data_IF_651121931772
#
_entry.id   IF_651121931772
#
_cell.length_a   1.000
_cell.length_b   1.000
_cell.length_c   1.000
_cell.angle_alpha   90.00
_cell.angle_beta   90.00
_cell.angle_gamma   90.00
#
_symmetry.space_group_name_H-M   'P 1'
#
loop_
_entity.id
_entity.type
_entity.pdbx_description
1 polymer ?
#
# COMPACT_ATOMS: atom_id res chain seq x y z
N UNK A 1 30.71 -2.41 16.23
CA UNK A 1 29.53 -1.93 15.58
C UNK A 1 28.89 -3.47 14.47
N UNK A 2 27.85 -3.98 14.91
CA UNK A 2 27.83 -5.28 13.53
C UNK A 2 26.72 -4.56 12.98
N UNK A 3 27.47 -4.94 11.91
CA UNK A 3 26.65 -4.95 10.03
C UNK A 3 25.18 -5.97 10.15
N UNK A 4 24.25 -5.00 10.52
CA UNK A 4 22.91 -5.86 10.43
C UNK A 4 22.51 -5.99 9.08
N UNK A 5 22.61 -7.24 8.12
CA UNK A 5 21.64 -7.19 7.12
C UNK A 5 19.95 -7.06 7.45
N UNK A 6 19.30 -6.41 6.30
CA UNK A 6 18.04 -5.55 6.61
C UNK A 6 17.50 -6.19 5.59
N UNK A 7 15.49 -6.69 5.61
CA UNK A 7 15.33 -7.10 4.34
C UNK A 7 13.97 -7.11 5.04
N UNK A 8 12.81 -6.48 3.65
CA UNK A 8 11.98 -6.09 4.27
C UNK A 8 10.67 -7.70 3.94
N UNK A 9 9.75 -7.31 4.88
CA UNK A 9 8.92 -7.98 4.57
C UNK A 9 8.66 -9.24 3.35
N UNK A 10 8.21 -9.10 2.20
CA UNK A 10 8.54 -9.65 1.37
C UNK A 10 9.75 -10.14 0.57
N UNK A 11 11.25 -10.20 1.06
CA UNK A 11 12.28 -10.37 1.26
C UNK A 11 12.45 -10.42 -0.06
N UNK A 12 12.02 -9.42 -0.81
CA UNK A 12 12.66 -8.83 -2.77
C UNK A 12 14.06 -7.87 -2.03
N UNK A 13 13.66 -7.14 -1.27
CA UNK A 13 14.49 -5.71 -0.87
C UNK A 13 15.40 -6.47 0.02
N UNK A 14 16.79 -6.08 -0.23
CA UNK A 14 18.03 -6.39 0.81
C UNK A 14 19.10 -5.95 1.01
N UNK A 15 19.65 -5.32 1.92
CA UNK A 15 20.57 -4.63 1.56
C UNK A 15 21.01 -4.45 3.54
N UNK A 16 22.70 -4.08 3.59
CA UNK A 16 23.24 -3.73 4.98
C UNK A 16 23.76 -2.75 4.38
N UNK A 17 23.14 -1.83 5.48
CA UNK A 17 23.25 -0.10 5.55
C UNK A 17 25.12 -0.21 6.50
N UNK A 18 25.74 1.12 6.31
CA UNK A 18 27.02 1.17 7.06
C UNK A 18 26.91 0.94 8.71
N UNK A 19 25.73 1.94 8.86
CA UNK A 19 25.09 1.88 10.51
C UNK A 19 23.10 1.40 10.35
N UNK A 20 23.44 1.13 11.27
CA UNK A 20 21.11 0.95 12.09
C UNK A 20 21.61 1.14 13.14
N UNK A 21 20.61 2.33 13.30
CA UNK A 21 20.21 2.94 14.92
C UNK A 21 18.43 2.80 15.05
N UNK A 22 18.55 2.85 16.35
CA UNK A 22 17.30 2.35 17.18
C UNK A 22 16.98 3.85 18.40
N UNK A 23 17.03 4.71 17.93
CA UNK A 23 16.77 6.15 18.72
C UNK A 23 15.46 5.66 19.52
N UNK A 24 15.96 6.13 21.10
CA UNK A 24 15.21 5.88 22.28
C UNK A 24 14.08 6.88 22.13
N UNK A 25 14.24 8.21 22.12
CA UNK A 25 13.17 8.99 21.87
C UNK A 25 14.21 10.62 20.91
N UNK A 26 13.41 11.38 20.97
CA UNK A 26 13.59 12.70 20.46
C UNK A 26 15.08 13.01 20.46
N UNK A 27 15.75 13.76 21.54
CA UNK A 27 16.84 13.74 21.97
C UNK A 27 17.92 13.03 21.35
N UNK A 28 17.67 11.49 21.63
CA UNK A 28 18.79 10.66 20.85
C UNK A 28 18.71 10.56 19.45
N UNK A 29 17.50 10.83 18.76
CA UNK A 29 17.58 10.88 17.03
C UNK A 29 18.47 11.93 16.57
N UNK A 30 17.98 13.50 17.67
CA UNK A 30 19.09 14.78 17.25
C UNK A 30 20.44 14.46 17.72
N UNK A 31 20.66 14.43 18.40
CA UNK A 31 22.08 13.38 18.63
C UNK A 31 22.90 12.26 17.20
N UNK A 32 22.07 11.36 17.09
CA UNK A 32 22.26 10.71 16.19
C UNK A 32 22.81 11.34 14.58
N UNK A 33 21.69 12.11 14.73
CA UNK A 33 21.61 13.05 13.12
C UNK A 33 22.85 14.19 13.44
N UNK A 34 22.98 14.75 14.45
CA UNK A 34 23.90 15.51 14.55
C UNK A 34 25.80 14.97 14.49
N UNK A 35 25.99 13.89 15.25
CA UNK A 35 26.82 12.99 15.15
C UNK A 35 27.22 12.16 13.42
N UNK A 36 26.44 12.37 12.66
CA UNK A 36 26.12 11.49 11.48
C UNK A 36 25.83 12.31 10.32
N UNK A 37 25.93 13.36 10.57
CA UNK A 37 25.32 14.43 9.27
C UNK A 37 25.90 13.92 7.87
N UNK A 38 26.70 13.51 7.51
CA UNK A 38 27.57 13.19 6.54
C UNK A 38 27.09 12.22 5.91
N UNK A 39 26.03 11.22 6.20
CA UNK A 39 25.93 10.04 5.86
C UNK A 39 24.42 10.06 4.93
N UNK A 40 24.13 8.97 3.72
CA UNK A 40 22.71 9.33 3.55
C UNK A 40 21.83 8.01 4.50
N UNK A 41 20.15 8.88 4.76
CA UNK A 41 19.65 8.77 5.86
C UNK A 41 18.37 8.06 5.30
N UNK A 42 18.05 7.05 5.74
CA UNK A 42 16.59 6.32 5.57
C UNK A 42 15.89 5.52 6.61
N UNK A 43 14.77 5.74 6.62
CA UNK A 43 13.92 5.27 7.94
C UNK A 43 12.91 4.02 7.96
N UNK A 44 13.12 2.74 8.50
CA UNK A 44 12.65 2.02 8.16
C UNK A 44 11.74 1.98 10.05
N UNK A 45 10.37 0.58 10.07
CA UNK A 45 10.16 0.59 11.04
C UNK A 45 9.14 -0.72 10.35
N UNK A 46 8.34 -0.99 10.85
CA UNK A 46 7.89 -2.64 10.10
C UNK A 46 8.39 -3.47 9.17
N UNK A 47 9.00 -2.78 7.94
CA UNK A 47 9.55 -3.09 7.22
C UNK A 47 8.44 -4.08 6.00
N UNK A 48 7.17 -2.76 5.88
CA UNK A 48 6.52 -3.54 4.57
C UNK A 48 6.45 -2.80 3.09
N UNK A 49 7.14 -2.05 3.10
CA UNK A 49 7.03 -1.70 1.92
C UNK A 49 8.32 -2.88 0.52
N UNK A 50 8.16 -2.74 -0.28
CA UNK A 50 8.58 -3.64 -1.25
C UNK A 50 9.53 -2.99 -2.46
N UNK A 51 8.87 -1.61 -2.43
CA UNK A 51 10.00 -0.92 -3.40
C UNK A 51 11.14 -0.68 -2.25
N UNK A 52 12.58 -0.49 -3.19
CA UNK A 52 13.63 -0.20 -2.70
C UNK A 52 13.42 1.33 -2.14
N UNK A 53 12.62 2.09 -1.36
CA UNK A 53 12.47 3.51 -0.60
C UNK A 53 13.52 3.04 0.37
N UNK A 54 13.44 1.92 1.30
CA UNK A 54 13.92 2.24 2.57
C UNK A 54 15.48 1.54 2.43
N UNK A 55 16.06 1.65 1.50
CA UNK A 55 17.56 1.44 0.66
C UNK A 55 18.42 1.96 1.48
N UNK A 56 19.43 1.69 1.68
CA UNK A 56 20.58 2.76 2.17
C UNK A 56 21.96 2.20 2.52
N UNK A 57 22.97 2.78 2.09
CA UNK A 57 24.73 2.23 2.17
C UNK A 57 24.70 3.40 3.42
N UNK A 58 24.48 4.20 3.77
CA UNK A 58 24.94 5.02 4.99
C UNK A 58 23.63 4.47 6.47
N UNK A 59 22.88 5.47 6.67
CA UNK A 59 22.65 5.51 8.28
C UNK A 59 21.20 4.68 8.08
N UNK A 60 20.51 3.70 8.31
CA UNK A 60 19.45 3.57 8.70
C UNK A 60 18.46 3.23 10.34
N UNK A 61 17.51 4.39 10.25
CA UNK A 61 16.52 4.25 11.73
C UNK A 61 15.81 3.99 11.63
N UNK A 62 15.46 2.74 12.80
CA UNK A 62 14.31 2.28 13.03
C UNK A 62 13.39 3.21 14.09
N UNK A 63 12.16 3.70 13.85
CA UNK A 63 11.58 4.27 14.42
C UNK A 63 10.74 3.80 15.75
N UNK A 64 11.08 2.52 15.69
CA UNK A 64 9.86 1.68 16.74
C UNK A 64 9.89 2.14 18.14
N UNK A 65 10.78 2.70 18.64
CA UNK A 65 10.40 3.19 19.92
C UNK A 65 9.36 4.45 20.10
N UNK A 66 9.00 5.25 18.94
CA UNK A 66 8.07 6.27 18.83
C UNK A 66 7.08 5.41 18.12
N UNK A 67 6.52 5.30 20.05
CA UNK A 67 5.35 4.05 19.53
C UNK A 67 4.07 4.91 20.80
N UNK A 68 4.09 6.25 21.35
CA UNK A 68 2.98 6.41 22.24
C UNK A 68 1.86 6.67 21.34
N UNK A 69 1.00 7.00 21.93
CA UNK A 69 -0.90 6.99 21.83
C UNK A 69 -1.82 7.62 22.68
N UNK A 70 -1.70 9.26 22.25
CA UNK A 70 -2.54 10.02 23.44
C UNK A 70 -3.87 10.59 22.35
N UNK A 71 -4.63 10.35 22.91
CA UNK A 71 -6.15 10.80 21.96
C UNK A 71 -6.51 12.28 22.47
N UNK A 72 -6.25 13.55 21.58
CA UNK A 72 -6.93 14.91 21.75
C UNK A 72 -7.93 14.97 23.16
N UNK A 73 -7.55 16.12 23.74
CA UNK A 73 -8.84 16.37 24.67
C UNK A 73 -10.34 16.49 24.42
N UNK A 74 -10.38 16.69 22.65
CA UNK A 74 -11.71 16.47 22.01
C UNK A 74 -12.23 15.47 21.91
N UNK A 75 -10.79 15.02 22.13
CA UNK A 75 -11.50 13.21 21.23
C UNK A 75 -12.13 12.96 19.99
N UNK A 76 -11.32 14.10 18.74
CA UNK A 76 -11.28 14.23 17.41
C UNK A 76 -10.08 13.70 16.81
N UNK A 77 -8.96 13.71 17.73
CA UNK A 77 -7.74 12.96 17.10
C UNK A 77 -7.02 12.57 17.91
N UNK A 78 -5.91 11.62 17.02
CA UNK A 78 -4.95 11.30 18.38
C UNK A 78 -3.17 11.66 17.98
N UNK A 79 -2.36 12.05 18.65
CA UNK A 79 -1.15 12.16 18.78
C UNK A 79 -0.65 10.58 18.56
N UNK A 80 0.37 9.96 17.70
CA UNK A 80 0.38 8.79 17.56
C UNK A 80 2.01 8.76 17.03
N UNK A 81 2.95 8.07 18.02
CA UNK A 81 4.54 7.93 17.43
C UNK A 81 4.33 7.37 16.19
N UNK A 82 5.63 7.73 15.24
CA UNK A 82 5.41 6.98 13.75
C UNK A 82 5.68 5.32 13.90
N UNK A 83 6.63 5.13 15.23
CA UNK A 83 6.62 3.30 14.34
C UNK A 83 5.55 2.62 15.29
N UNK A 84 4.40 3.27 15.79
CA UNK A 84 3.45 2.51 16.30
C UNK A 84 2.30 1.73 15.03
N UNK A 85 2.49 0.53 15.18
CA UNK A 85 1.51 -0.47 14.30
C UNK A 85 0.37 0.05 14.81
N UNK A 86 -0.59 0.19 13.25
CA UNK A 86 -1.87 0.45 13.06
C UNK A 86 -3.07 -0.67 13.52
N UNK A 87 -1.96 -2.14 13.93
CA UNK A 87 -2.85 -2.68 15.68
C UNK A 87 -2.72 -2.70 16.39
N UNK A 88 -1.99 -1.67 17.01
CA UNK A 88 -1.82 -1.12 18.46
C UNK A 88 -2.57 0.09 18.79
N UNK A 89 -2.03 0.86 17.45
CA UNK A 89 -3.06 2.00 17.31
C UNK A 89 -4.90 1.55 17.52
N UNK A 90 -5.28 0.73 16.33
CA UNK A 90 -6.48 0.28 16.63
C UNK A 90 -6.91 -0.23 17.82
N UNK A 91 -5.99 -0.93 18.39
CA UNK A 91 -6.67 -1.07 19.90
C UNK A 91 -6.68 -0.38 20.75
N UNK A 92 -5.60 0.63 20.98
CA UNK A 92 -5.97 1.64 21.70
C UNK A 92 -7.17 2.72 22.03
N UNK A 93 -7.48 2.53 20.37
CA UNK A 93 -8.78 3.48 19.77
C UNK A 93 -9.72 2.81 20.74
N UNK A 94 -10.05 1.33 20.42
CA UNK A 94 -11.30 0.70 20.71
C UNK A 94 -11.40 0.76 22.07
N UNK A 95 -10.59 0.81 22.87
CA UNK A 95 -10.87 0.72 24.29
C UNK A 95 -11.29 1.86 24.96
N UNK A 96 -11.73 3.26 24.36
CA UNK A 96 -11.82 4.21 24.46
C UNK A 96 -13.17 5.07 23.27
N UNK A 97 -13.78 3.41 22.91
CA UNK A 97 -14.79 3.53 22.11
C UNK A 97 -14.80 4.04 20.50
N UNK A 98 -13.44 4.29 19.93
CA UNK A 98 -12.57 5.31 19.07
C UNK A 98 -12.64 4.24 17.48
N UNK A 99 -12.20 4.86 16.75
CA UNK A 99 -11.84 4.15 15.47
C UNK A 99 -11.39 4.99 14.19
N UNK A 100 -10.36 4.63 13.54
CA UNK A 100 -9.74 5.48 12.55
C UNK A 100 -10.63 5.53 11.44
N UNK A 101 -10.89 6.18 10.34
CA UNK A 101 -12.18 6.63 9.57
C UNK A 101 -11.47 5.65 8.22
N UNK A 102 -10.76 5.01 8.50
CA UNK A 102 -10.41 3.92 7.25
C UNK A 102 -9.10 3.03 7.73
N UNK A 103 -9.02 1.81 6.96
CA UNK A 103 -7.84 1.45 7.43
C UNK A 103 -7.55 0.44 6.38
N UNK A 104 -6.02 0.44 5.87
CA UNK A 104 -5.59 -1.08 5.25
C UNK A 104 -5.74 -2.52 5.36
N UNK A 105 -5.89 -2.99 4.26
CA UNK A 105 -6.07 -4.55 4.74
C UNK A 105 -5.07 -4.80 5.81
N UNK A 106 -3.88 -4.60 5.84
CA UNK A 106 -2.50 -4.95 6.75
C UNK A 106 -2.61 -3.89 7.81
N UNK A 107 -2.63 -4.22 9.27
CA UNK A 107 -2.46 -3.72 10.25
C UNK A 107 -0.89 -4.12 10.83
N UNK A 108 -0.16 -4.84 10.55
CA UNK A 108 1.40 -4.81 10.75
C UNK A 108 2.25 -3.71 10.58
N UNK A 109 1.98 -2.48 9.83
CA UNK A 109 2.03 -1.32 9.22
C UNK A 109 2.25 -0.50 10.62
N UNK A 110 3.35 0.21 10.30
CA UNK A 110 3.16 1.29 11.50
C UNK A 110 2.60 2.44 10.58
N UNK A 111 2.26 3.60 11.52
CA UNK A 111 1.63 4.73 11.12
C UNK A 111 1.75 5.74 9.64
N UNK A 112 3.31 6.20 10.97
CA UNK A 112 4.35 6.65 9.64
C UNK A 112 4.29 6.03 8.32
N UNK A 113 4.97 4.46 7.98
CA UNK A 113 5.06 4.31 6.36
C UNK A 113 4.06 3.89 6.07
N UNK A 114 2.72 3.81 6.67
CA UNK A 114 1.36 3.72 6.15
C UNK A 114 0.68 5.28 5.13
N UNK A 115 1.30 6.34 6.20
CA UNK A 115 1.14 7.32 6.08
C UNK A 115 1.76 7.75 4.46
N UNK A 116 3.00 7.86 4.65
CA UNK A 116 4.09 8.65 4.09
C UNK A 116 3.95 7.50 2.37
N UNK A 117 3.16 6.28 2.73
CA UNK A 117 2.86 5.53 1.34
C UNK A 117 2.26 5.73 0.30
N UNK A 118 0.75 6.23 1.18
CA UNK A 118 -0.76 6.21 0.63
C UNK A 118 -1.53 5.23 0.85
N UNK A 119 -1.10 4.24 2.01
CA UNK A 119 -1.72 3.16 2.48
C UNK A 119 -3.58 3.54 2.61
N UNK A 120 -4.45 2.63 1.92
CA UNK A 120 -5.54 2.94 1.92
C UNK A 120 -6.63 1.43 1.96
N UNK A 121 -7.61 1.71 2.09
CA UNK A 121 -8.72 0.66 2.08
C UNK A 121 -9.72 0.72 0.86
N UNK A 122 -10.90 0.74 1.19
CA UNK A 122 -11.63 0.81 -0.04
C UNK A 122 -13.34 1.66 0.25
N UNK A 123 -13.77 2.33 -0.93
CA UNK A 123 -14.91 3.32 -0.70
C UNK A 123 -14.06 4.36 0.27
N UNK A 124 -13.45 4.98 1.35
CA UNK A 124 -13.00 6.13 1.46
C UNK A 124 -11.12 6.37 0.87
N UNK A 125 -10.76 7.92 1.44
CA UNK A 125 -9.68 7.99 0.53
C UNK A 125 -8.51 7.54 1.86
N UNK A 126 -6.88 7.71 1.59
CA UNK A 126 -6.03 7.00 1.73
C UNK A 126 -5.97 7.43 3.18
N UNK A 127 -5.21 6.48 4.10
CA UNK A 127 -4.63 7.42 5.44
C UNK A 127 -3.87 8.16 5.72
N UNK A 128 -3.19 8.73 4.42
CA UNK A 128 -2.70 9.91 4.46
C UNK A 128 -3.70 11.41 4.38
N UNK A 129 -4.69 10.93 3.74
CA UNK A 129 -5.92 12.57 4.13
C UNK A 129 -6.16 12.46 5.72
N UNK A 130 -6.20 11.72 6.17
CA UNK A 130 -6.85 12.21 7.73
C UNK A 130 -5.60 13.05 8.35
N UNK A 131 -4.37 12.75 8.13
CA UNK A 131 -3.16 13.33 8.93
C UNK A 131 -3.84 14.82 8.55
N UNK A 132 -3.52 15.28 10.17
CA UNK A 132 -4.26 16.92 10.85
C UNK A 132 -2.99 17.77 11.02
N UNK A 133 -1.74 16.66 11.65
CA UNK A 133 -0.38 16.93 11.11
C UNK A 133 0.99 16.09 11.62
N UNK A 134 1.91 16.42 11.19
CA UNK A 134 3.23 15.46 11.19
C UNK A 134 4.51 16.41 11.82
N UNK A 135 4.98 15.86 13.12
CA UNK A 135 6.17 16.11 13.57
C UNK A 135 7.12 15.56 12.75
N UNK A 136 8.08 16.30 12.42
CA UNK A 136 9.10 15.88 11.62
C UNK A 136 10.88 16.39 12.03
N UNK A 137 11.95 15.65 12.47
CA UNK A 137 12.93 15.93 12.01
C UNK A 137 14.27 16.39 11.26
N UNK A 138 14.58 16.75 10.93
CA UNK A 138 15.52 17.44 9.80
C UNK A 138 15.81 18.03 10.14
N UNK A 139 16.81 18.73 8.61
CA UNK A 139 18.07 19.63 9.11
C UNK A 139 17.39 20.42 9.02
N UNK A 140 18.11 21.70 9.44
CA UNK A 140 17.96 23.34 9.31
C UNK A 140 18.66 23.78 8.30
N UNK A 141 18.27 24.48 7.16
CA UNK A 141 18.39 24.75 5.65
C UNK A 141 19.75 25.70 6.42
N UNK A 142 19.45 26.91 7.38
CA UNK A 142 20.87 27.67 7.39
C UNK A 142 21.93 27.31 8.29
N UNK A 143 21.70 26.49 9.38
CA UNK A 143 22.67 25.75 10.27
C UNK A 143 23.43 24.62 9.78
N UNK A 144 22.53 23.65 9.16
CA UNK A 144 23.07 22.29 8.79
C UNK A 144 22.50 21.63 9.98
N UNK A 145 22.18 22.04 10.81
CA UNK A 145 21.87 21.34 12.19
C UNK A 145 20.55 20.61 12.60
N UNK A 146 20.37 19.49 13.11
CA UNK A 146 19.34 18.39 13.22
C UNK A 146 18.03 19.92 14.01
N UNK A 147 16.83 19.67 13.68
CA UNK A 147 15.94 20.57 14.22
C UNK A 147 14.31 19.74 14.19
N UNK A 148 13.59 19.67 15.07
CA UNK A 148 12.18 19.28 14.94
C UNK A 148 11.40 20.43 14.40
N UNK A 149 10.47 19.74 13.44
CA UNK A 149 9.38 20.86 12.71
C UNK A 149 7.97 20.20 12.82
N UNK A 150 6.85 20.97 13.33
CA UNK A 150 5.35 20.51 13.12
C UNK A 150 5.10 21.15 11.93
N UNK A 151 4.57 19.89 10.92
CA UNK A 151 3.86 20.89 9.94
C UNK A 151 2.72 20.38 10.43
N UNK A 152 1.57 21.48 10.10
CA UNK A 152 0.34 21.70 10.19
C UNK A 152 -0.36 22.37 8.80
N UNK A 153 -1.74 21.96 8.98
CA UNK A 153 -2.45 22.84 7.44
C UNK A 153 -3.72 23.46 8.42
N UNK A 154 -4.54 23.82 7.02
CA UNK A 154 -3.91 23.62 5.50
C UNK A 154 -3.04 24.41 4.95
N UNK A 155 -2.08 23.77 4.25
CA UNK A 155 -0.59 24.28 4.00
C UNK A 155 -0.09 23.20 2.20
N UNK A 156 0.63 23.44 2.01
CA UNK A 156 1.33 22.41 0.40
C UNK A 156 2.61 22.03 1.49
N UNK A 157 2.77 22.30 2.58
CA UNK A 157 3.72 21.53 3.42
C UNK A 157 3.24 20.15 4.01
N UNK A 158 2.08 20.29 4.17
CA UNK A 158 0.96 19.35 5.11
C UNK A 158 0.69 18.20 3.72
N UNK A 159 0.27 18.96 2.81
CA UNK A 159 0.16 18.14 1.59
C UNK A 159 1.19 17.56 1.32
N UNK A 160 1.95 17.75 1.07
CA UNK A 160 3.55 16.69 0.67
C UNK A 160 4.03 15.77 1.80
N UNK A 161 3.55 16.26 3.16
CA UNK A 161 4.02 15.72 4.48
C UNK A 161 2.93 14.14 4.18
N UNK A 162 1.54 14.25 4.46
CA UNK A 162 0.91 13.37 3.85
C UNK A 162 1.32 11.88 3.52
N UNK A 163 2.13 12.06 2.49
CA UNK A 163 2.55 11.21 1.38
C UNK A 163 3.82 11.68 0.91
N UNK A 164 4.66 11.56 2.20
CA UNK A 164 6.29 11.79 1.67
C UNK A 164 7.32 11.35 1.68
N UNK A 165 7.10 10.20 1.64
CA UNK A 165 7.98 8.87 1.10
C UNK A 165 9.14 8.87 1.99
N UNK A 166 9.38 9.75 2.84
CA UNK A 166 10.53 9.93 4.30
C UNK A 166 11.56 10.85 3.31
N UNK A 167 10.97 11.44 2.65
CA UNK A 167 12.08 12.52 2.13
C UNK A 167 11.66 13.89 2.39
N UNK A 168 11.03 14.23 3.53
CA UNK A 168 10.83 15.79 4.74
C UNK A 168 11.84 15.29 5.78
N UNK A 169 12.43 14.25 5.92
CA UNK A 169 13.29 13.82 7.42
C UNK A 169 12.42 13.31 8.10
N UNK A 170 13.06 12.73 9.07
CA UNK A 170 12.47 11.03 10.28
C UNK A 170 11.11 11.61 10.90
N UNK A 171 10.00 10.91 10.26
CA UNK A 171 8.54 11.13 11.14
C UNK A 171 8.84 10.86 12.73
N UNK A 172 8.61 11.57 13.33
CA UNK A 172 8.67 10.92 14.67
C UNK A 172 7.37 11.14 15.64
N UNK A 173 6.21 11.78 14.97
CA UNK A 173 4.66 11.60 15.63
C UNK A 173 3.86 12.91 14.47
N UNK A 174 2.65 11.54 13.90
CA UNK A 174 1.59 11.91 13.42
C UNK A 174 0.09 12.43 14.42
N UNK A 175 -0.28 13.65 13.77
CA UNK A 175 -1.68 13.66 14.11
C UNK A 175 -2.85 13.13 13.70
N UNK A 176 -3.77 12.09 13.77
CA UNK A 176 -4.35 11.49 13.02
C UNK A 176 -5.73 11.97 13.09
N UNK A 177 -6.85 11.85 12.49
CA UNK A 177 -8.48 12.40 12.67
C UNK A 177 -8.67 11.09 12.97
N UNK A 178 -9.74 10.81 14.22
CA UNK A 178 -10.41 9.93 14.77
C UNK A 178 -11.94 10.10 14.52
N UNK A 179 -12.84 8.98 14.57
CA UNK A 179 -14.36 9.46 15.02
C UNK A 179 -14.60 7.75 15.90
N UNK A 180 -15.77 8.19 16.47
CA UNK A 180 -16.84 7.00 17.05
C UNK A 180 -16.67 5.91 16.45
N UNK A 181 -16.39 4.53 17.67
CA UNK A 181 -16.28 3.39 16.51
C UNK A 181 -17.59 2.81 15.90
N UNK A 182 -17.57 2.06 14.90
CA UNK A 182 -18.73 2.21 14.36
C UNK A 182 -18.74 0.19 13.70
N UNK A 183 -19.70 -0.22 12.81
CA UNK A 183 -20.17 -1.50 12.97
C UNK A 183 -20.48 -1.37 11.37
N UNK A 184 -19.46 -2.57 10.65
CA UNK A 184 -20.30 -3.04 9.50
C UNK A 184 -20.20 -4.22 8.73
N UNK A 185 -21.31 -3.57 8.17
CA UNK A 185 -21.95 -5.05 7.47
C UNK A 185 -21.48 -5.51 5.82
N UNK A 186 -21.28 -6.66 6.30
CA UNK A 186 -20.41 -7.39 5.18
C UNK A 186 -21.71 -7.89 4.47
N UNK A 187 -21.69 -8.56 3.28
CA UNK A 187 -22.57 -9.59 2.06
C UNK A 187 -21.34 -9.92 1.20
N UNK A 188 -21.27 -11.29 1.31
CA UNK A 188 -20.33 -11.46 0.28
C UNK A 188 -21.03 -12.42 -0.81
N UNK A 189 -21.04 -12.33 -2.32
CA UNK A 189 -21.64 -12.54 -3.24
C UNK A 189 -20.50 -12.36 -4.25
N UNK A 190 -21.00 -13.91 -5.65
CA UNK A 190 -20.10 -14.25 -6.76
C UNK A 190 -21.17 -13.62 -7.80
N UNK A 191 -20.46 -13.24 -9.04
CA UNK A 191 -20.96 -11.92 -10.14
C UNK A 191 -20.50 -12.90 -11.49
N UNK A 192 -21.20 -12.67 -12.37
CA UNK A 192 -20.31 -13.07 -13.61
C UNK A 192 -19.66 -11.75 -14.58
N UNK A 193 -20.18 -10.24 -14.34
CA UNK A 193 -19.94 -9.28 -15.08
C UNK A 193 -19.37 -8.74 -13.57
N UNK A 194 -18.36 -7.57 -14.46
CA UNK A 194 -18.06 -6.24 -13.32
C UNK A 194 -18.97 -5.51 -13.44
N UNK A 195 -20.38 -5.07 -14.31
CA UNK A 195 -21.14 -4.03 -14.04
C UNK A 195 -22.06 -4.57 -12.80
N UNK A 196 -22.29 -6.03 -12.63
CA UNK A 196 -23.05 -6.21 -11.78
C UNK A 196 -22.90 -5.90 -10.07
N UNK A 197 -21.33 -6.36 -10.01
CA UNK A 197 -20.89 -5.53 -8.93
C UNK A 197 -20.50 -4.32 -8.72
N UNK A 198 -20.35 -3.55 -9.93
CA UNK A 198 -20.16 -1.98 -9.18
C UNK A 198 -22.02 -1.61 -9.32
N UNK A 199 -22.47 -2.38 -9.79
CA UNK A 199 -24.13 -1.51 -9.32
C UNK A 199 -23.97 -1.60 -7.88
N UNK A 200 -23.20 -1.91 -7.13
CA UNK A 200 -24.02 -1.83 -5.86
C UNK A 200 -23.26 -1.18 -5.24
N UNK A 201 -22.18 -0.54 -5.02
CA UNK A 201 -21.40 0.08 -4.89
C UNK A 201 -22.02 1.28 -4.23
N UNK A 202 -23.37 1.89 -4.60
CA UNK A 202 -23.90 2.95 -4.10
C UNK A 202 -24.49 2.72 -2.44
N UNK A 203 -25.03 0.88 -2.79
CA UNK A 203 -25.69 0.29 -1.21
C UNK A 203 -24.49 0.29 -0.18
N UNK A 204 -23.74 -0.35 -1.13
CA UNK A 204 -22.03 -0.70 -0.05
C UNK A 204 -21.13 -0.07 -0.41
N UNK A 205 -20.57 1.50 -0.04
CA UNK A 205 -19.55 1.93 -0.43
C UNK A 205 -18.51 1.78 -0.03
N UNK A 206 -18.12 1.00 1.10
CA UNK A 206 -16.76 0.59 1.20
C UNK A 206 -16.77 -0.80 0.90
N UNK A 207 -17.36 -1.59 -0.42
CA UNK A 207 -16.86 -2.80 -1.12
C UNK A 207 -15.75 -3.11 -1.34
N UNK A 208 -15.15 -4.23 -1.13
CA UNK A 208 -13.90 -4.34 -2.07
C UNK A 208 -14.61 -5.88 -3.23
N UNK A 209 -13.72 -6.09 -4.08
CA UNK A 209 -13.84 -7.16 -5.01
C UNK A 209 -12.93 -7.68 -5.83
N UNK A 210 -13.28 -9.11 -6.13
CA UNK A 210 -12.05 -9.59 -6.40
C UNK A 210 -12.65 -10.44 -7.97
N UNK A 211 -11.64 -10.43 -9.18
CA UNK A 211 -11.53 -11.13 -10.34
C UNK A 211 -10.95 -12.52 -10.18
N UNK A 212 -11.23 -13.73 -10.20
CA UNK A 212 -10.76 -14.79 -9.98
C UNK A 212 -10.14 -14.85 -11.26
N UNK A 213 -8.83 -15.34 -11.09
CA UNK A 213 -8.04 -15.68 -12.53
C UNK A 213 -8.19 -16.72 -12.92
N UNK A 214 -8.21 -17.13 -14.16
CA UNK A 214 -8.27 -18.35 -15.49
C UNK A 214 -9.66 -18.45 -15.02
N UNK A 215 -10.82 -18.00 -14.34
CA UNK A 215 -12.45 -18.51 -14.50
C UNK A 215 -12.89 -17.29 -14.43
N UNK A 216 -12.21 -16.27 -14.58
CA UNK A 216 -12.94 -14.58 -14.82
C UNK A 216 -14.22 -14.78 -14.08
N UNK A 217 -14.73 -15.02 -13.43
CA UNK A 217 -15.86 -14.12 -12.32
C UNK A 217 -15.31 -13.72 -11.35
N UNK A 218 -16.55 -12.71 -10.72
CA UNK A 218 -16.19 -11.74 -9.66
C UNK A 218 -16.69 -12.49 -8.64
N UNK A 219 -16.13 -11.96 -7.36
CA UNK A 219 -16.19 -11.87 -6.01
C UNK A 219 -16.37 -11.12 -5.57
N UNK A 220 -18.05 -10.44 -4.73
CA UNK A 220 -17.52 -9.09 -3.96
C UNK A 220 -17.97 -9.24 -2.81
N UNK A 221 -16.42 -8.58 -1.82
CA UNK A 221 -17.46 -8.44 -0.11
C UNK A 221 -17.91 -7.21 -0.47
N UNK A 222 -19.13 -6.73 -0.03
CA UNK A 222 -20.25 -5.76 -0.04
C UNK A 222 -20.50 -5.09 1.14
N UNK A 223 -19.85 -4.14 1.46
CA UNK A 223 -20.07 -3.68 2.92
C UNK A 223 -19.98 -2.01 2.86
N UNK A 224 -20.97 -1.93 4.18
CA UNK A 224 -21.08 -0.32 4.52
C UNK A 224 -20.87 -0.30 5.94
N UNK A 225 -21.10 0.64 6.27
CA UNK A 225 -21.39 1.18 7.91
C UNK A 225 -22.78 0.88 8.14
N UNK A 226 -23.08 0.51 9.67
CA UNK A 226 -23.92 -0.35 9.72
C UNK A 226 -24.61 0.50 11.26
N UNK A 227 -25.59 0.79 12.52
CA UNK A 227 -25.88 0.42 13.36
C UNK A 227 -26.51 -0.46 14.14
N UNK A 228 -26.36 -1.58 13.73
CA UNK A 228 -26.80 -3.09 13.54
C UNK A 228 -26.34 -3.69 14.95
N UNK A 229 -26.08 -4.20 15.80
CA UNK A 229 -25.91 -4.92 17.06
C UNK A 229 -24.96 -6.25 16.03
N UNK A 230 -23.18 -6.69 16.36
CA UNK A 230 -22.28 -7.71 16.46
C UNK A 230 -23.19 -8.95 15.88
N UNK A 231 -23.15 -9.27 14.96
CA UNK A 231 -23.73 -10.92 14.34
C UNK A 231 -23.33 -11.59 15.98
N UNK A 232 -24.05 -12.92 16.44
CA UNK A 232 -23.75 -13.71 16.78
C UNK A 232 -22.68 -15.05 16.18
N UNK A 233 -22.77 -15.37 15.32
CA UNK A 233 -21.79 -15.76 14.08
C UNK A 233 -20.39 -15.19 13.71
N UNK A 234 -20.24 -13.48 14.30
CA UNK A 234 -19.00 -13.13 13.91
C UNK A 234 -17.59 -13.84 13.93
N UNK A 235 -17.93 -14.25 15.24
CA UNK A 235 -16.21 -15.41 15.55
C UNK A 235 -15.94 -16.39 14.33
N UNK A 236 -17.15 -16.85 14.09
CA UNK A 236 -16.82 -18.12 13.24
C UNK A 236 -16.70 -17.94 11.54
N UNK A 237 -17.24 -16.60 11.42
CA UNK A 237 -17.43 -15.65 10.27
C UNK A 237 -15.33 -15.62 9.91
N UNK A 238 -15.04 -14.88 11.24
CA UNK A 238 -13.36 -14.35 11.25
C UNK A 238 -12.67 -15.86 11.46
N UNK A 239 -12.96 -16.90 11.65
CA UNK A 239 -12.63 -18.29 12.15
C UNK A 239 -12.54 -18.94 10.48
N UNK A 240 -13.41 -18.92 9.65
CA UNK A 240 -13.89 -19.45 8.11
C UNK A 240 -12.28 -18.38 7.47
N UNK A 241 -12.67 -17.18 7.32
CA UNK A 241 -11.63 -16.18 6.65
C UNK A 241 -10.38 -16.17 6.88
N UNK A 242 -9.48 -16.64 8.30
CA UNK A 242 -8.48 -17.00 8.23
C UNK A 242 -8.07 -18.20 8.59
N UNK A 243 -8.54 -19.49 8.86
CA UNK A 243 -8.14 -20.36 8.86
C UNK A 243 -8.88 -21.01 7.11
N UNK A 244 -9.86 -21.41 6.60
CA UNK A 244 -10.06 -21.41 5.21
C UNK A 244 -9.16 -20.28 4.69
N UNK A 245 -9.46 -19.73 4.21
CA UNK A 245 -9.32 -18.73 3.23
C UNK A 245 -7.61 -18.09 3.21
N UNK A 246 -7.21 -17.76 4.49
CA UNK A 246 -5.94 -17.48 4.81
C UNK A 246 -5.01 -18.52 4.89
N UNK A 247 -5.03 -19.56 5.72
CA UNK A 247 -3.95 -20.45 5.54
C UNK A 247 -4.50 -21.57 4.74
N UNK A 248 -5.66 -21.95 4.35
CA UNK A 248 -5.91 -23.07 3.38
C UNK A 248 -5.50 -22.61 1.82
N UNK A 249 -5.55 -21.30 1.65
CA UNK A 249 -5.17 -20.78 0.09
C UNK A 249 -3.99 -20.76 0.11
N UNK A 250 -3.05 -20.30 1.21
CA UNK A 250 -2.07 -19.81 1.30
C UNK A 250 -1.15 -21.37 1.23
N UNK A 251 -1.45 -22.62 2.13
CA UNK A 251 -1.01 -23.94 1.70
C UNK A 251 -1.10 -24.41 0.29
N UNK A 252 -2.78 -24.23 -0.04
CA UNK A 252 -3.03 -24.94 -1.39
C UNK A 252 -1.47 -24.53 -2.62
N UNK A 253 -1.89 -22.58 -2.39
CA UNK A 253 -0.77 -22.19 -3.37
C UNK A 253 0.38 -22.26 -3.25
N UNK A 254 1.11 -22.63 -1.80
CA UNK A 254 2.40 -23.11 -1.62
C UNK A 254 2.58 -24.55 -1.96
N UNK A 255 0.92 -25.72 -2.19
CA UNK A 255 1.92 -27.13 -2.87
C UNK A 255 1.53 -26.86 -4.28
N UNK A 256 1.02 -25.97 -4.79
CA UNK A 256 1.09 -25.46 -6.15
C UNK A 256 1.87 -25.21 -7.02
N UNK A 257 2.61 -23.98 -6.27
CA UNK A 257 3.32 -23.34 -7.16
C UNK A 257 4.80 -23.74 -6.50
N UNK A 258 4.74 -24.24 -5.30
CA UNK A 258 6.61 -24.52 -4.63
C UNK A 258 6.94 -26.22 -5.47
N UNK A 259 5.83 -26.21 -4.42
CA UNK A 259 5.92 -27.99 -4.90
C UNK A 259 5.93 -28.89 -6.07
N UNK A 260 4.58 -28.89 -6.28
CA UNK A 260 4.30 -29.47 -7.99
C UNK A 260 4.66 -28.59 -9.11
N UNK A 261 4.58 -27.43 -9.00
CA UNK A 261 5.15 -26.66 -9.96
C UNK A 261 4.16 -26.41 -11.72
N UNK A 262 3.04 -27.96 -11.62
CA UNK A 262 2.35 -27.42 -12.63
C UNK A 262 1.12 -26.45 -12.88
N UNK A 263 1.32 -25.79 -14.08
CA UNK A 263 0.76 -24.87 -14.43
C UNK A 263 -0.81 -25.08 -14.61
N UNK A 264 -1.16 -26.18 -15.21
CA UNK A 264 -2.63 -26.65 -14.99
C UNK A 264 -3.27 -26.70 -14.18
N UNK A 265 -2.38 -27.42 -13.05
CA UNK A 265 -2.96 -27.42 -11.40
C UNK A 265 -3.46 -26.46 -10.81
N UNK A 266 -2.43 -25.35 -11.12
CA UNK A 266 -2.85 -23.95 -10.66
C UNK A 266 -4.50 -23.15 -11.36
N UNK A 267 -4.48 -23.64 -12.66
CA UNK A 267 -6.10 -23.28 -13.54
C UNK A 267 -7.09 -24.24 -13.13
N UNK A 268 -6.52 -25.45 -13.03
CA UNK A 268 -7.81 -26.04 -12.47
C UNK A 268 -7.97 -25.90 -11.19
N UNK A 269 -7.30 -25.40 -10.33
CA UNK A 269 -7.77 -24.80 -9.06
C UNK A 269 -8.69 -24.13 -8.80
N UNK A 270 -8.23 -22.75 -9.62
CA UNK A 270 -9.16 -21.46 -9.84
C UNK A 270 -10.29 -21.80 -10.67
N UNK A 271 -9.92 -22.61 -11.79
CA UNK A 271 -11.46 -22.78 -12.53
C UNK A 271 -12.60 -23.87 -11.34
N UNK A 272 -12.31 -24.64 -10.63
CA UNK A 272 -13.12 -25.64 -10.59
C UNK A 272 -13.16 -25.66 -8.88
N UNK A 273 -12.07 -25.66 -8.20
CA UNK A 273 -11.89 -25.64 -6.53
C UNK A 273 -12.34 -24.51 -5.43
N UNK A 274 -11.60 -23.72 -6.21
CA UNK A 274 -11.93 -22.36 -5.26
C UNK A 274 -13.19 -21.96 -5.14
N UNK A 275 -13.77 -21.84 -6.31
CA UNK A 275 -15.34 -21.61 -6.56
C UNK A 275 -16.35 -22.19 -5.55
N UNK A 276 -15.59 -23.56 -5.27
CA UNK A 276 -16.77 -24.54 -4.18
C UNK A 276 -16.39 -24.02 -3.07
N UNK A 277 -15.29 -23.40 -2.45
CA UNK A 277 -14.62 -22.72 -0.91
C UNK A 277 -14.99 -22.13 -0.99
N UNK A 278 -15.11 -20.85 -1.54
CA UNK A 278 -15.60 -19.18 -1.55
C UNK A 278 -16.88 -19.59 -0.69
N UNK A 279 -17.19 -19.19 0.58
CA UNK A 279 -18.69 -18.78 1.30
C UNK A 279 -19.15 -17.61 0.12
N UNK A 280 -20.45 -17.69 -0.16
CA UNK A 280 -21.52 -17.38 -0.69
C UNK A 280 -22.75 -16.98 -0.02
N UNK A 281 -22.72 -15.54 0.27
CA UNK A 281 -24.86 -15.41 0.92
C UNK A 281 -24.22 -15.09 1.95
N UNK A 282 -23.02 -15.02 2.68
CA UNK A 282 -23.11 -14.62 4.26
C UNK A 282 -22.91 -13.59 4.42
N UNK A 283 -24.20 -12.93 5.30
CA UNK A 283 -23.98 -11.92 6.16
C UNK A 283 -23.16 -11.54 7.42
N UNK A 284 -23.09 -11.18 7.45
CA UNK A 284 -22.06 -11.07 9.08
C UNK A 284 -22.15 -8.60 9.67
N UNK A 285 -22.37 -8.76 10.60
CA UNK A 285 -22.13 -7.70 11.06
C UNK A 285 -21.11 -7.79 12.21
N UNK A 286 -19.96 -7.02 12.29
CA UNK A 286 -18.86 -6.95 13.41
C UNK A 286 -18.47 -5.42 13.39
N UNK A 287 -17.56 -5.24 14.08
CA UNK A 287 -16.83 -3.95 14.17
C UNK A 287 -15.68 -3.49 13.37
N UNK A 288 -15.81 -2.14 13.31
CA UNK A 288 -14.97 -1.69 11.80
C UNK A 288 -13.11 -2.28 11.81
N UNK A 289 -12.73 -2.21 12.93
CA UNK A 289 -11.59 -3.09 13.03
C UNK A 289 -11.27 -4.49 12.48
N UNK A 290 -12.43 -5.01 13.14
CA UNK A 290 -12.45 -6.46 12.87
C UNK A 290 -12.60 -6.79 11.15
N UNK A 291 -13.18 -6.20 10.61
CA UNK A 291 -13.97 -6.78 9.00
C UNK A 291 -12.78 -5.48 7.99
N UNK A 292 -12.36 -4.35 8.49
CA UNK A 292 -11.14 -4.26 7.40
C UNK A 292 -9.72 -4.60 7.43
N UNK A 293 -9.24 -5.23 8.70
CA UNK A 293 -7.98 -5.49 8.74
C UNK A 293 -8.20 -7.21 8.38
N UNK A 294 -7.05 -7.59 8.29
CA UNK A 294 -6.57 -9.23 8.30
C UNK A 294 -5.25 -9.48 8.95
N UNK A 295 -5.19 -10.26 9.84
CA UNK A 295 -3.76 -10.63 10.50
C UNK A 295 -3.15 -11.35 9.14
N UNK A 296 -1.62 -11.35 8.68
CA UNK A 296 -1.08 -11.71 7.38
C UNK A 296 0.46 -11.71 7.46
N UNK A 297 0.58 -12.31 8.96
CA UNK A 297 1.59 -12.91 9.72
C UNK A 297 2.67 -14.47 8.94
N UNK A 298 1.63 -14.89 8.23
CA UNK A 298 2.41 -15.88 7.58
C UNK A 298 2.56 -15.74 6.29
N UNK A 299 1.73 -14.92 5.94
CA UNK A 299 1.12 -15.27 4.31
C UNK A 299 2.05 -13.93 3.63
N UNK A 300 3.05 -14.16 3.18
CA UNK A 300 4.57 -13.64 2.74
C UNK A 300 4.14 -13.53 1.54
N UNK A 301 4.24 -12.29 0.46
CA UNK A 301 3.79 -12.28 -0.59
C UNK A 301 4.56 -10.89 -1.62
N UNK A 302 4.81 -10.83 -2.46
CA UNK A 302 5.09 -9.32 -3.40
C UNK A 302 3.81 -9.24 -4.09
N UNK A 303 3.54 -7.71 -4.25
CA UNK A 303 2.69 -7.26 -5.10
C UNK A 303 2.72 -6.15 -5.70
N UNK A 304 1.86 -5.79 -6.86
CA UNK A 304 2.43 -4.67 -7.59
C UNK A 304 1.08 -4.29 -7.17
N UNK A 305 0.39 -3.03 -7.50
CA UNK A 305 -0.84 -2.24 -7.12
C UNK A 305 -0.67 -1.43 -8.44
N UNK A 306 -1.63 -1.14 -8.91
CA UNK A 306 -1.77 -0.27 -10.28
C UNK A 306 -3.17 0.87 -9.74
N UNK A 307 -3.13 2.13 -10.13
CA UNK A 307 -4.66 3.20 -9.40
C UNK A 307 -5.05 3.24 -11.21
N UNK A 308 -5.80 3.10 -11.66
CA UNK A 308 -6.99 3.66 -12.56
C UNK A 308 -7.70 4.66 -12.09
N UNK A 309 -8.56 5.44 -13.03
CA UNK A 309 -9.40 6.11 -13.17
C UNK A 309 -10.92 5.18 -13.33
N UNK A 310 -12.11 5.72 -12.73
CA UNK A 310 -13.12 5.20 -12.76
C UNK A 310 -13.90 4.99 -14.02
N UNK A 311 -13.32 6.09 -15.04
CA UNK A 311 -13.64 5.65 -16.61
C UNK A 311 -12.85 5.00 -17.23
N UNK A 312 -12.03 4.22 -16.12
CA UNK A 312 -10.89 3.81 -16.95
C UNK A 312 -10.98 2.24 -16.94
N UNK A 313 -11.81 1.74 -15.33
CA UNK A 313 -11.94 0.88 -14.87
C UNK A 313 -11.94 -0.70 -15.79
N UNK A 314 -12.75 -0.63 -16.40
CA UNK A 314 -13.59 -1.93 -16.95
C UNK A 314 -12.65 -2.16 -18.39
N UNK A 315 -12.07 -1.27 -18.89
CA UNK A 315 -10.99 -1.51 -20.37
C UNK A 315 -9.72 -1.78 -19.58
N UNK A 316 -8.98 -1.20 -18.47
CA UNK A 316 -8.27 -1.60 -17.81
C UNK A 316 -8.17 -3.19 -17.19
N UNK A 317 -8.93 -3.31 -16.52
CA UNK A 317 -9.31 -4.93 -16.15
C UNK A 317 -9.33 -5.53 -17.29
N UNK A 318 -9.59 -5.55 -18.43
CA UNK A 318 -10.01 -6.44 -19.34
C UNK A 318 -8.35 -6.42 -20.18
N UNK A 319 -7.44 -4.94 -19.82
CA UNK A 319 -6.21 -5.78 -20.36
C UNK A 319 -5.10 -6.26 -19.29
N UNK A 320 -5.39 -5.88 -17.76
CA UNK A 320 -5.10 -6.55 -17.28
C UNK A 320 -5.26 -8.44 -17.30
N UNK A 321 -6.25 -9.03 -17.43
CA UNK A 321 -6.64 -10.18 -17.71
C UNK A 321 -5.70 -10.41 -19.36
N UNK A 322 -6.03 -10.08 -20.21
CA UNK A 322 -4.82 -10.59 -21.47
C UNK A 322 -3.66 -10.28 -21.09
N UNK A 323 -3.05 -9.54 -20.45
CA UNK A 323 -1.54 -9.85 -19.93
C UNK A 323 -1.36 -11.28 -19.43
N UNK A 324 -2.25 -11.47 -17.74
CA UNK A 324 -2.00 -12.46 -17.15
C UNK A 324 -1.90 -13.56 -18.09
N UNK A 325 -3.05 -13.77 -19.71
CA UNK A 325 -3.48 -14.59 -20.04
C UNK A 325 -2.21 -14.98 -20.92
N UNK A 326 -1.47 -13.93 -21.57
CA UNK A 326 -0.27 -14.06 -22.40
C UNK A 326 0.77 -14.30 -21.69
N UNK A 327 1.22 -14.16 -20.48
CA UNK A 327 2.07 -14.45 -19.35
C UNK A 327 2.28 -15.92 -19.27
N UNK A 328 0.38 -16.40 -18.88
CA UNK A 328 0.03 -17.72 -18.70
C UNK A 328 0.60 -18.68 -20.15
N UNK A 329 0.73 -18.04 -20.97
CA UNK A 329 1.19 -18.66 -22.58
C UNK A 329 -0.51 -19.17 -22.86
N UNK A 330 -1.52 -18.30 -22.77
CA UNK A 330 -3.09 -18.49 -23.86
C UNK A 330 -2.52 -17.39 -24.46
N UNK A 331 -3.06 -17.54 -26.10
CA UNK A 331 -3.38 -16.83 -27.04
C UNK A 331 -3.93 -15.46 -26.52
N UNK A 332 -3.89 -14.28 -26.65
CA UNK A 332 -5.31 -13.20 -27.23
C UNK A 332 -5.60 -12.69 -28.29
N UNK A 333 -6.71 -12.60 -29.41
CA UNK A 333 -6.67 -11.96 -30.15
C UNK A 333 -6.80 -10.50 -29.96
N UNK A 334 -5.58 -9.69 -29.89
CA UNK A 334 -5.74 -8.32 -29.37
C UNK A 334 -4.18 -7.75 -29.89
N UNK A 335 -4.15 -6.88 -29.97
CA UNK A 335 -2.68 -5.99 -30.04
C UNK A 335 -1.72 -5.83 -29.03
N UNK A 336 -2.63 -6.36 -27.63
CA UNK A 336 -1.84 -6.21 -26.26
C UNK A 336 -0.70 -7.47 -26.88
N UNK A 337 -1.15 -8.69 -26.99
CA UNK A 337 0.02 -9.68 -27.67
C UNK A 337 1.21 -9.19 -28.30
N UNK A 338 0.91 -8.41 -29.12
CA UNK A 338 2.34 -7.94 -29.93
C UNK A 338 3.00 -7.13 -28.92
N UNK A 339 2.58 -6.14 -28.00
CA UNK A 339 3.19 -5.53 -27.40
C UNK A 339 3.95 -6.24 -26.44
N UNK A 340 4.14 -7.39 -25.88
CA UNK A 340 4.67 -7.98 -24.55
C UNK A 340 5.51 -8.53 -25.98
N UNK A 341 6.89 -9.00 -24.81
CA UNK A 341 7.70 -9.63 -25.75
C UNK A 341 8.22 -11.07 -25.98
N UNK A 342 8.02 -11.85 -26.66
CA UNK A 342 7.69 -12.85 -27.14
C UNK A 342 8.57 -13.83 -26.04
N UNK A 343 9.82 -13.94 -25.52
CA UNK A 343 10.39 -14.34 -24.48
C UNK A 343 9.38 -14.67 -22.97
N UNK A 344 8.74 -13.58 -22.81
CA UNK A 344 7.72 -13.55 -21.56
C UNK A 344 6.40 -14.09 -21.84
N UNK A 345 6.41 -14.66 -23.07
CA UNK A 345 5.37 -15.43 -23.01
C UNK A 345 4.79 -16.89 -22.51
N UNK A 346 4.55 -17.20 -21.33
CA UNK A 346 4.39 -18.33 -20.76
C UNK A 346 5.40 -18.25 -19.56
N UNK A 347 6.15 -17.35 -19.10
CA UNK A 347 6.95 -17.12 -18.23
C UNK A 347 6.11 -17.20 -17.11
N UNK A 348 5.14 -15.98 -16.62
CA UNK A 348 4.53 -15.96 -14.91
C UNK A 348 2.85 -16.72 -15.49
N UNK A 349 2.67 -17.67 -14.02
CA UNK A 349 1.36 -17.87 -14.29
C UNK A 349 0.79 -17.62 -12.94
N UNK A 350 -0.35 -16.67 -12.81
CA UNK A 350 -1.02 -15.65 -11.97
C UNK A 350 -1.53 -16.54 -11.39
N UNK A 351 -1.27 -16.53 -9.58
CA UNK A 351 -2.52 -17.40 -8.52
C UNK A 351 -2.46 -16.90 -7.32
N UNK A 352 -3.17 -15.88 -7.23
CA UNK A 352 -3.76 -14.87 -6.05
C UNK A 352 -5.21 -14.29 -7.12
N UNK A 353 -6.28 -14.35 -6.37
CA UNK A 353 -7.04 -13.51 -6.93
C UNK A 353 -6.74 -11.67 -6.76
N UNK A 354 -7.39 -11.09 -7.42
CA UNK A 354 -7.21 -9.42 -8.12
C UNK A 354 -7.90 -9.23 -7.30
N UNK A 355 -7.41 -8.26 -6.65
CA UNK A 355 -8.16 -7.46 -5.49
C UNK A 355 -8.60 -6.40 -5.93
N UNK A 356 -9.76 -5.69 -6.10
CA UNK A 356 -9.95 -3.96 -6.55
C UNK A 356 -10.77 -3.57 -5.40
N UNK A 357 -9.91 -2.14 -5.04
CA UNK A 357 -10.89 -1.84 -4.22
C UNK A 357 -11.01 -0.26 -4.96
N UNK A 358 -12.02 0.43 -4.02
CA UNK A 358 -12.14 2.18 -4.73
C UNK A 358 -11.63 2.73 -4.15
N UNK A 359 -10.70 3.84 -4.35
CA UNK A 359 -10.59 4.68 -3.42
C UNK A 359 -10.32 6.27 -3.90
N UNK A 360 -11.27 6.81 -3.06
CA UNK A 360 -11.39 8.66 -2.77
C UNK A 360 -10.32 9.68 -3.10
N UNK A 361 -10.45 10.34 -4.02
CA UNK A 361 -9.53 11.18 -4.50
C UNK A 361 -9.10 12.07 -2.81
N UNK A 362 -7.68 12.36 -2.54
CA UNK A 362 -6.91 13.02 -1.44
C UNK A 362 -6.49 14.17 -1.98
N UNK A 363 -6.44 14.87 -0.56
CA UNK A 363 -5.28 16.13 -1.07
C UNK A 363 -4.15 16.38 -0.60
N UNK A 364 -3.55 14.88 -1.13
CA UNK A 364 -1.74 15.08 -0.93
C UNK A 364 -1.51 15.34 -2.35
N UNK A 365 -0.15 15.53 -2.40
CA UNK A 365 0.48 15.89 -3.87
C UNK A 365 0.92 14.63 -4.80
N UNK A 366 1.58 13.64 -4.06
CA UNK A 366 1.99 12.64 -4.70
C UNK A 366 0.89 11.35 -4.22
N UNK A 367 0.44 11.51 -3.35
CA UNK A 367 -0.62 9.90 -3.62
C UNK A 367 -1.34 9.06 -4.76
N UNK A 368 -1.17 8.12 -4.60
CA UNK A 368 -1.82 7.59 -6.12
C UNK A 368 -3.37 7.94 -6.10
N UNK A 369 -4.06 8.70 -5.50
CA UNK A 369 -5.58 9.21 -5.84
C UNK A 369 -5.15 10.95 -5.69
N UNK A 370 -3.94 11.45 -5.46
CA UNK A 370 -3.88 12.77 -5.82
C UNK A 370 -4.39 13.70 -7.02
N UNK A 371 -5.15 14.34 -6.83
CA UNK A 371 -5.88 15.23 -7.99
C UNK A 371 -4.98 15.81 -8.79
N UNK A 372 -5.03 15.64 -10.38
CA UNK A 372 -4.56 17.00 -10.96
C UNK A 372 -5.11 17.77 -11.10
N UNK A 373 -5.98 18.56 -10.65
CA UNK A 373 -6.49 20.00 -10.04
C UNK A 373 -7.68 20.08 -9.66
N UNK A 374 -8.17 21.00 -8.58
CA UNK A 374 -8.89 21.60 -8.18
C UNK A 374 -10.29 20.92 -8.52
N UNK A 375 -10.40 20.61 -9.74
CA UNK A 375 -12.12 19.99 -10.44
C UNK A 375 -11.38 18.53 -10.40
N UNK A 376 -10.86 17.88 -10.26
CA UNK A 376 -10.78 16.45 -10.37
C UNK A 376 -11.12 15.70 -9.03
N UNK A 377 -11.83 15.40 -8.80
CA UNK A 377 -12.71 14.58 -8.03
C UNK A 377 -13.19 13.19 -8.23
N UNK A 378 -12.59 12.72 -9.11
CA UNK A 378 -12.90 11.28 -9.45
C UNK A 378 -12.28 10.08 -9.07
N UNK A 379 -13.25 9.11 -8.52
CA UNK A 379 -12.42 8.12 -7.92
C UNK A 379 -11.50 7.53 -8.56
N UNK A 380 -10.81 6.54 -7.97
CA UNK A 380 -9.94 5.84 -8.62
C UNK A 380 -10.13 4.21 -7.94
N UNK A 381 -9.62 3.58 -8.82
CA UNK A 381 -9.77 1.74 -8.62
C UNK A 381 -8.66 1.74 -8.37
N UNK A 382 -7.65 0.52 -7.68
CA UNK A 382 -6.63 0.05 -6.96
C UNK A 382 -6.84 -1.17 -7.40
N UNK A 383 -6.04 -1.65 -8.15
CA UNK A 383 -6.07 -3.19 -8.89
C UNK A 383 -4.93 -4.03 -8.64
N UNK A 384 -5.02 -4.98 -6.95
CA UNK A 384 -3.64 -5.08 -6.26
C UNK A 384 -3.29 -7.05 -7.07
N UNK A 385 -2.20 -6.85 -7.47
CA UNK A 385 -1.86 -8.15 -8.02
C UNK A 385 -0.84 -8.49 -7.05
N UNK A 386 -0.67 -10.03 -6.48
CA UNK A 386 0.09 -10.55 -5.72
C UNK A 386 0.87 -11.97 -5.87
N UNK A 387 1.79 -12.17 -5.72
CA UNK A 387 3.01 -13.30 -6.02
C UNK A 387 3.45 -13.81 -5.06
N UNK A 388 3.42 -15.22 -4.64
CA UNK A 388 3.71 -16.17 -3.81
C UNK A 388 5.84 -15.29 -3.87
N UNK A 389 6.01 -15.25 -2.54
CA UNK A 389 7.32 -14.71 -1.94
C UNK A 389 8.65 -15.65 -2.38
N UNK A 390 8.80 -16.62 -2.75
CA UNK A 390 9.65 -17.75 -2.97
C UNK A 390 10.34 -17.24 -3.74
N UNK A 391 11.59 -17.29 -3.97
CA UNK A 391 12.44 -16.56 -5.24
C UNK A 391 12.09 -17.10 -6.38
N UNK A 392 12.06 -18.46 -6.71
CA UNK A 392 12.16 -18.96 -8.12
C UNK A 392 10.41 -19.46 -8.38
N UNK A 393 9.21 -18.88 -7.41
CA UNK A 393 7.96 -18.49 -7.95
C UNK A 393 7.94 -17.15 -8.57
N UNK A 394 8.70 -16.34 -7.80
CA UNK A 394 8.82 -14.73 -8.89
C UNK A 394 9.17 -14.55 -10.10
N UNK A 395 10.23 -15.47 -10.54
CA UNK A 395 10.89 -15.26 -11.37
C UNK A 395 9.88 -14.86 -12.71
N UNK A 396 9.05 -14.95 -12.87
CA UNK A 396 8.32 -14.33 -14.28
C UNK A 396 7.20 -12.70 -13.80
N UNK A 397 7.39 -12.96 -12.68
CA UNK A 397 6.57 -11.81 -11.63
C UNK A 397 6.92 -10.81 -11.91
N UNK A 398 8.49 -10.62 -12.06
CA UNK A 398 9.12 -8.97 -11.92
C UNK A 398 8.83 -8.78 -13.29
N UNK A 399 8.88 -9.66 -14.08
CA UNK A 399 8.76 -9.37 -16.23
C UNK A 399 7.55 -8.21 -16.42
N UNK A 400 6.46 -9.71 -15.87
CA UNK A 400 4.89 -9.41 -16.09
C UNK A 400 4.75 -7.93 -15.18
N UNK A 401 5.24 -7.55 -13.99
CA UNK A 401 4.92 -6.28 -13.10
C UNK A 401 5.64 -4.90 -14.19
N UNK A 402 6.85 -5.45 -14.77
CA UNK A 402 7.50 -4.11 -15.16
C UNK A 402 6.16 -4.07 -16.56
N UNK A 403 5.68 -5.03 -17.15
CA UNK A 403 4.87 -4.57 -18.33
C UNK A 403 3.52 -3.84 -17.65
N UNK A 404 2.98 -4.74 -17.31
CA UNK A 404 1.90 -4.25 -16.58
C UNK A 404 1.90 -3.06 -15.87
N UNK A 405 2.65 -2.51 -15.41
CA UNK A 405 2.54 -0.95 -14.55
C UNK A 405 3.39 -0.13 -15.92
N UNK A 406 4.30 -0.26 -16.40
CA UNK A 406 4.07 0.67 -17.77
C UNK A 406 2.82 0.53 -18.96
N UNK A 407 2.56 -0.41 -19.09
CA UNK A 407 1.62 -0.29 -20.32
C UNK A 407 0.43 0.69 -19.76
N UNK A 408 0.03 -0.20 -18.17
CA UNK A 408 -1.05 0.79 -17.60
C UNK A 408 -0.98 2.50 -17.68
N UNK A 409 0.22 2.59 -17.08
CA UNK A 409 0.62 4.24 -17.07
C UNK A 409 0.90 4.78 -18.71
N UNK A 410 0.84 4.20 -19.32
CA UNK A 410 0.95 4.87 -21.01
C UNK A 410 -0.47 5.08 -21.19
N UNK A 411 -1.46 3.68 -21.00
CA UNK A 411 -2.71 3.41 -21.61
C UNK A 411 -3.67 4.21 -20.82
N UNK A 412 -3.24 4.16 -19.72
CA UNK A 412 -4.88 4.85 -18.76
C UNK A 412 -4.35 6.06 -17.64
N UNK A 413 -3.01 6.28 -17.66
CA UNK A 413 -2.51 7.30 -16.79
C UNK A 413 -2.55 6.84 -15.56
N UNK A 414 -2.56 5.44 -15.47
CA UNK A 414 -2.58 4.78 -14.32
C UNK A 414 -1.20 4.63 -13.27
N UNK A 415 -1.25 4.87 -12.00
CA UNK A 415 -0.34 5.15 -10.76
C UNK A 415 0.16 3.64 -10.51
N UNK A 416 1.32 3.80 -10.00
CA UNK A 416 1.70 2.73 -9.18
C UNK A 416 1.91 2.91 -7.33
N UNK A 417 1.60 1.96 -6.39
CA UNK A 417 1.37 1.96 -5.40
C UNK A 417 2.79 2.59 -4.86
N UNK A 418 3.36 3.59 -4.00
CA UNK A 418 5.03 4.03 -3.62
C UNK A 418 5.41 2.70 -2.74
N UNK A 419 4.50 1.75 -2.08
CA UNK A 419 4.56 1.36 -1.10
C UNK A 419 4.79 -0.53 -1.67
N UNK A 420 4.63 -0.68 -3.02
CA UNK A 420 4.83 -1.98 -3.58
C UNK A 420 5.88 -2.09 -4.40
N UNK A 421 5.75 -3.34 -5.05
CA UNK A 421 6.34 -2.90 -6.37
C UNK A 421 6.06 -1.92 -7.44
N UNK A 422 6.73 -1.00 -7.71
CA UNK A 422 7.19 0.01 -8.19
C UNK A 422 8.34 0.04 -9.28
N UNK A 423 7.54 -0.15 -10.47
CA UNK A 423 9.19 -0.22 -11.66
C UNK A 423 8.91 0.78 -12.58
N UNK A 424 7.71 2.16 -12.48
CA UNK A 424 7.90 3.29 -12.99
C UNK A 424 9.17 4.40 -12.64
N UNK A 425 9.47 4.62 -14.08
CA UNK A 425 10.36 5.74 -13.53
C UNK A 425 10.21 7.18 -13.60
N UNK A 426 11.33 8.22 -13.20
CA UNK A 426 11.00 9.61 -13.19
C UNK A 426 10.22 9.99 -14.34
N UNK A 427 10.49 9.52 -15.74
CA UNK A 427 10.04 10.51 -16.74
C UNK A 427 8.07 9.64 -16.82
N UNK A 428 7.65 8.69 -16.51
CA UNK A 428 6.63 8.47 -16.10
C UNK A 428 5.84 9.06 -14.98
N UNK A 429 6.65 9.30 -14.30
CA UNK A 429 6.14 9.67 -12.85
C UNK A 429 5.67 11.13 -13.21
N UNK A 430 6.71 11.84 -13.63
CA UNK A 430 6.34 13.46 -14.25
C UNK A 430 5.53 13.75 -14.83
N UNK A 431 4.68 12.60 -15.69
CA UNK A 431 3.90 12.83 -16.24
C UNK A 431 2.39 12.45 -15.54
N UNK A 432 2.40 11.47 -14.75
CA UNK A 432 1.30 11.03 -13.73
C UNK A 432 0.79 11.85 -13.11
N UNK A 433 1.89 12.47 -12.35
CA UNK A 433 1.71 13.70 -11.07
C UNK A 433 1.74 15.26 -11.28
N UNK A 434 0.81 15.68 -11.78
CA UNK A 434 0.79 17.36 -12.19
C UNK A 434 1.37 18.00 -11.11
N UNK A 435 1.57 18.00 -9.59
CA UNK A 435 1.93 18.36 -8.61
C UNK A 435 3.41 18.18 -8.34
N UNK A 436 3.40 17.48 -8.86
CA UNK A 436 5.35 16.66 -8.42
C UNK A 436 6.51 17.99 -8.16
N UNK A 437 6.29 18.79 -9.13
CA UNK A 437 7.51 20.32 -8.95
C UNK A 437 6.88 20.64 -7.51
N UNK A 438 5.75 20.86 -7.50
CA UNK A 438 5.53 21.53 -5.98
C UNK A 438 6.08 20.77 -4.65
N UNK A 439 5.86 19.29 -5.06
CA UNK A 439 6.37 18.40 -4.00
C UNK A 439 7.77 18.15 -3.88
N UNK A 440 8.72 18.41 -4.91
CA UNK A 440 10.12 18.46 -4.63
C UNK A 440 9.93 19.63 -4.28
N UNK A 441 9.88 21.13 -4.77
CA UNK A 441 10.15 22.13 -3.63
C UNK A 441 9.81 22.56 -2.52
N UNK A 442 9.16 21.24 -1.39
CA UNK A 442 8.99 21.47 -0.50
C UNK A 442 9.80 20.48 0.16
N UNK A 443 10.27 19.04 -0.75
CA UNK A 443 11.50 18.54 -0.37
C UNK A 443 12.68 18.95 -0.34
N UNK A 444 12.90 20.24 -1.11
CA UNK A 444 14.19 20.99 -1.09
C UNK A 444 13.78 21.96 0.06
N UNK A 445 13.16 22.20 0.58
CA UNK A 445 12.88 22.98 1.80
C UNK A 445 13.14 22.43 3.47
N UNK A 446 12.90 21.13 3.26
CA UNK A 446 13.30 20.20 4.23
C UNK A 446 14.80 19.31 4.13
N UNK A 447 15.07 19.09 3.10
CA UNK A 447 16.16 18.19 2.55
C UNK A 447 16.97 18.59 1.81
N UNK A 448 17.39 20.38 1.95
CA UNK A 448 17.90 20.58 0.68
C UNK A 448 19.38 20.05 0.03
N UNK A 449 20.15 19.06 1.23
CA UNK A 449 21.21 18.53 0.63
C UNK A 449 20.80 16.75 0.34
N UNK A 450 19.82 16.72 -0.09
CA UNK A 450 18.91 15.66 -0.27
C UNK A 450 19.44 14.47 0.27
N UNK A 451 20.04 14.49 1.67
CA UNK A 451 20.20 13.45 2.82
C UNK A 451 19.65 11.51 2.91
N UNK A 452 17.97 12.26 3.03
CA UNK A 452 16.53 11.62 3.00
C UNK A 452 16.71 10.92 1.72
N UNK A 453 17.15 11.33 0.48
CA UNK A 453 17.17 10.37 -0.60
C UNK A 453 17.88 9.33 -0.40
N UNK A 454 17.74 8.32 -1.67
CA UNK A 454 18.26 6.92 -1.98
C UNK A 454 18.23 7.37 -3.43
N UNK A 455 19.06 6.12 -3.98
CA UNK A 455 19.32 5.90 -5.52
C UNK A 455 17.55 5.67 -6.03
N UNK A 456 17.08 4.61 -5.27
CA UNK A 456 15.64 4.60 -6.25
C UNK A 456 14.99 6.25 -6.23
N UNK A 457 14.66 6.95 -5.09
CA UNK A 457 13.97 7.69 -4.94
C UNK A 457 14.11 8.74 -5.97
N UNK A 458 15.72 9.24 -6.14
CA UNK A 458 16.22 10.05 -7.14
C UNK A 458 15.86 9.38 -8.59
N UNK A 459 15.73 8.25 -8.82
CA UNK A 459 15.20 7.68 -10.10
C UNK A 459 13.73 8.01 -10.13
N UNK A 460 12.28 7.80 -9.17
CA UNK A 460 11.48 7.82 -9.30
C UNK A 460 11.03 8.99 -9.27
N UNK A 461 11.52 10.09 -8.17
CA UNK A 461 10.54 11.69 -8.09
C UNK A 461 11.34 12.47 -8.31
N UNK A 462 12.97 12.46 -7.81
CA UNK A 462 13.70 13.70 -7.71
C UNK A 462 14.28 14.35 -9.39
N UNK A 463 14.71 15.24 -9.53
CA UNK A 463 14.87 15.59 -10.79
C UNK A 463 16.28 15.68 -11.03
N UNK A 464 16.82 16.01 -12.01
CA UNK A 464 18.48 16.19 -11.64
C UNK A 464 19.26 16.99 -10.99
N UNK A 465 18.39 18.29 -11.24
CA UNK A 465 18.82 18.92 -10.38
C UNK A 465 18.57 19.36 -8.87
N UNK A 466 17.85 18.36 -8.43
CA UNK A 466 18.03 17.88 -6.47
C UNK A 466 19.11 17.00 -6.56
N UNK A 467 19.53 16.52 -7.63
CA UNK A 467 20.89 15.93 -7.31
C UNK A 467 22.31 16.56 -7.32
N UNK A 468 22.11 17.32 -5.51
CA UNK A 468 23.31 18.05 -5.46
C UNK A 468 24.65 16.91 -5.21
N UNK A 469 25.88 17.43 -5.98
CA UNK A 469 27.17 16.45 -6.06
C UNK A 469 28.02 16.05 -4.86
#
# INVERSE_FOLDING_TARGET
>A
MTTKQVHNFGNNVRFTPAMYAEPADEAGLLKLLEDHNDLSIRVIASGHAWSDAIKTDGLLINVKHFNEVRISPQGDSVYVGAGCQIKCLAAALAEQGKSLPTSGLIDEQTVAGATATGTHGSGKNSLSQYVRSVRVVHFDKETGTPKVSTITGPSVELSAARCSLGLLGVIVEVEMEIRPAYNILEYSARYQTLDQVVALEHEYPLQQFYLMPWSWHWFGQHRKETTQARSKLAGLYRVYWHVGIDWGLHLVIFALVKLMRVKSLIRFFFKRVLPLVVAKNWRVVDSSQKMLTMEHEIFRHIEIEVFVRRSDLKNALEEVKQTIQVFGGEAVSSDLQQQIPKSDHGTYQHHYPICIRRVLADETLVSMTSPSNEKDIQDWYAISLICFEWPSCRHGFFGFANFLASHMATRFHARSHWGKYNPLDRQANQQLYPRLDEFRSVVQKFDPESRFANEWLSNVILSDADRVA
#
